data_IF_833064990497
#
_entry.id   IF_833064990497
#
_cell.length_a   1.000
_cell.length_b   1.000
_cell.length_c   1.000
_cell.angle_alpha   90.00
_cell.angle_beta   90.00
_cell.angle_gamma   90.00
#
_symmetry.space_group_name_H-M   'P 1'
#
loop_
_entity.id
_entity.type
_entity.pdbx_description
1 polymer ?
#
# COMPACT_ATOMS: atom_id res chain seq x y z
N UNK A 1 4.66 -12.72 -7.49
CA UNK A 1 5.47 -13.03 -8.30
C UNK A 1 5.21 -14.55 -8.46
N UNK A 2 5.42 -14.89 -9.82
CA UNK A 2 4.80 -16.19 -10.15
C UNK A 2 3.21 -16.12 -10.33
N UNK A 3 2.46 -15.05 -11.01
CA UNK A 3 0.73 -15.12 -10.75
C UNK A 3 0.56 -14.74 -12.25
N UNK A 4 1.63 -14.09 -13.29
CA UNK A 4 0.97 -14.13 -14.49
C UNK A 4 0.86 -12.45 -14.96
N UNK A 5 0.87 -11.77 -13.76
CA UNK A 5 0.27 -10.28 -13.72
C UNK A 5 1.74 -9.27 -14.11
N UNK A 6 2.94 -9.88 -14.64
CA UNK A 6 3.87 -9.17 -15.31
C UNK A 6 4.54 -10.26 -16.31
N UNK A 7 5.51 -9.59 -16.92
CA UNK A 7 5.91 -10.12 -18.03
C UNK A 7 6.87 -11.78 -17.25
N UNK A 8 6.78 -12.48 -17.97
CA UNK A 8 7.45 -13.67 -17.53
C UNK A 8 8.74 -13.80 -17.29
N UNK A 9 9.43 -12.87 -17.90
CA UNK A 9 11.10 -12.80 -17.21
C UNK A 9 10.66 -11.51 -16.03
N UNK A 10 9.96 -10.66 -15.75
CA UNK A 10 9.75 -10.42 -14.19
C UNK A 10 9.63 -11.53 -13.45
N UNK A 11 8.45 -12.36 -13.54
CA UNK A 11 8.31 -13.56 -12.80
C UNK A 11 9.09 -13.89 -12.54
N UNK A 12 10.27 -14.34 -13.04
CA UNK A 12 11.27 -15.07 -13.33
C UNK A 12 12.62 -14.43 -12.55
N UNK A 13 13.21 -13.57 -13.28
CA UNK A 13 14.20 -12.52 -12.81
C UNK A 13 13.63 -11.34 -11.65
N UNK A 14 13.20 -11.81 -10.94
CA UNK A 14 12.57 -10.72 -9.44
C UNK A 14 13.26 -11.96 -8.48
N UNK A 15 13.14 -13.60 -8.50
CA UNK A 15 13.30 -14.78 -7.91
C UNK A 15 14.12 -14.38 -7.25
N UNK A 16 14.26 -14.35 -5.59
CA UNK A 16 15.60 -14.46 -4.83
C UNK A 16 16.17 -13.27 -4.61
N UNK A 17 15.55 -11.85 -5.23
CA UNK A 17 15.51 -11.08 -4.66
C UNK A 17 15.55 -10.34 -3.51
N UNK A 18 15.95 -9.76 -2.65
CA UNK A 18 15.67 -9.33 -1.14
C UNK A 18 15.18 -7.81 -1.20
N UNK A 19 14.55 -7.82 0.06
CA UNK A 19 13.71 -5.97 -0.14
C UNK A 19 14.87 -5.09 0.42
N UNK A 20 14.92 -3.58 -0.58
CA UNK A 20 16.18 -3.45 -0.67
C UNK A 20 17.12 -3.01 -1.91
N UNK A 21 17.86 -4.26 -2.34
CA UNK A 21 17.88 -4.71 -3.83
C UNK A 21 17.64 -4.34 -4.74
N UNK A 22 19.09 -4.26 -5.54
CA UNK A 22 18.90 -3.63 -7.50
C UNK A 22 19.50 -4.68 -7.41
N UNK A 23 18.91 -5.24 -9.09
CA UNK A 23 18.98 -5.82 -9.74
C UNK A 23 18.91 -5.60 -11.29
N UNK A 24 20.45 -5.63 -12.23
CA UNK A 24 20.10 -6.00 -13.83
C UNK A 24 19.38 -6.96 -14.15
N UNK A 25 18.35 -6.74 -15.03
CA UNK A 25 17.71 -7.76 -15.99
C UNK A 25 17.87 -7.37 -17.34
N UNK A 26 18.23 -9.01 -18.37
CA UNK A 26 18.27 -8.93 -19.56
C UNK A 26 17.24 -10.20 -19.78
N UNK A 27 16.29 -9.41 -20.11
CA UNK A 27 14.60 -10.32 -20.18
C UNK A 27 14.55 -10.60 -22.26
N UNK A 28 15.37 -11.86 -22.08
CA UNK A 28 15.39 -12.33 -23.99
C UNK A 28 13.64 -12.27 -24.35
N UNK A 29 13.51 -11.85 -25.64
CA UNK A 29 11.65 -11.80 -26.28
C UNK A 29 10.73 -12.97 -26.05
N UNK A 30 11.26 -13.43 -26.02
CA UNK A 30 10.50 -14.68 -25.36
C UNK A 30 9.79 -15.23 -24.45
N UNK A 31 10.40 -14.07 -23.27
CA UNK A 31 10.10 -14.09 -21.93
C UNK A 31 9.33 -12.42 -21.92
N UNK A 32 9.17 -11.74 -22.74
CA UNK A 32 8.44 -10.48 -23.06
C UNK A 32 7.63 -10.02 -23.74
N UNK A 33 7.52 -9.75 -24.69
CA UNK A 33 6.31 -9.68 -25.20
C UNK A 33 6.11 -10.08 -26.82
N UNK A 34 6.79 -12.07 -26.88
CA UNK A 34 7.02 -12.17 -27.75
C UNK A 34 7.59 -11.80 -29.37
N UNK A 35 7.10 -13.03 -30.08
CA UNK A 35 7.34 -12.44 -31.71
C UNK A 35 6.32 -11.51 -32.21
N UNK A 36 5.36 -10.81 -31.45
CA UNK A 36 4.31 -10.04 -32.13
C UNK A 36 4.67 -8.25 -31.31
N UNK A 37 5.40 -8.23 -30.32
CA UNK A 37 5.62 -7.15 -29.77
C UNK A 37 4.57 -5.88 -28.95
N UNK A 38 4.97 -5.29 -29.27
CA UNK A 38 3.40 -4.11 -28.70
C UNK A 38 3.65 -2.88 -29.40
N UNK A 39 2.41 -1.89 -29.85
CA UNK A 39 2.59 -0.62 -29.94
C UNK A 39 3.70 0.46 -29.67
N UNK A 40 4.56 0.09 -28.71
CA UNK A 40 5.86 0.73 -28.28
C UNK A 40 7.35 -0.42 -28.25
N UNK A 41 6.83 -1.47 -28.59
CA UNK A 41 7.94 -2.43 -28.44
C UNK A 41 8.00 -3.41 -29.68
N UNK A 42 8.83 -3.59 -30.14
CA UNK A 42 8.80 -4.04 -31.76
C UNK A 42 9.00 -5.78 -31.36
N UNK A 43 8.73 -6.40 -32.12
CA UNK A 43 8.31 -7.99 -32.48
C UNK A 43 10.29 -8.42 -32.11
N UNK A 44 10.25 -9.68 -31.10
CA UNK A 44 11.52 -10.13 -30.97
C UNK A 44 12.58 -9.25 -30.53
N UNK A 45 12.14 -8.64 -29.84
CA UNK A 45 13.13 -7.05 -28.84
C UNK A 45 13.41 -7.29 -27.41
N UNK A 46 14.89 -7.91 -27.04
CA UNK A 46 15.23 -8.08 -25.43
C UNK A 46 15.12 -6.79 -25.05
N UNK A 47 14.78 -6.97 -23.44
CA UNK A 47 14.54 -5.48 -22.79
C UNK A 47 15.80 -5.56 -21.78
N UNK A 48 16.28 -4.49 -21.09
CA UNK A 48 17.04 -4.48 -20.72
C UNK A 48 16.38 -3.21 -19.05
N UNK A 49 16.41 -3.80 -17.81
CA UNK A 49 15.54 -3.04 -16.58
C UNK A 49 16.67 -3.11 -15.45
N UNK A 50 16.43 -2.16 -15.26
CA UNK A 50 16.98 -2.04 -13.44
C UNK A 50 15.84 -1.87 -12.49
N UNK A 51 16.18 -2.63 -11.60
CA UNK A 51 15.13 -3.07 -10.72
C UNK A 51 15.52 -2.84 -9.20
N UNK A 52 14.83 -1.86 -8.49
CA UNK A 52 14.99 -1.60 -7.29
C UNK A 52 13.85 -2.51 -6.46
N UNK A 53 13.83 -3.52 -5.64
CA UNK A 53 12.79 -4.49 -4.99
C UNK A 53 12.58 -3.53 -3.71
N UNK A 54 11.56 -2.85 -3.46
CA UNK A 54 10.82 -1.73 -2.59
C UNK A 54 10.38 -2.53 -1.70
N UNK A 55 9.61 -3.76 -1.69
CA UNK A 55 9.08 -4.36 -0.71
C UNK A 55 8.63 -5.71 -1.51
N UNK A 56 8.39 -6.67 -0.71
CA UNK A 56 8.13 -8.55 -0.64
C UNK A 56 7.19 -8.76 0.15
N UNK A 57 5.94 -9.33 -0.17
CA UNK A 57 5.12 -9.66 0.91
C UNK A 57 5.29 -11.25 0.46
N UNK A 58 4.96 -12.24 1.65
CA UNK A 58 4.19 -13.72 1.28
C UNK A 58 2.97 -13.72 1.10
N UNK A 59 2.24 -14.49 -0.63
CA UNK A 59 1.29 -14.68 -0.55
C UNK A 59 0.20 -15.01 0.80
N UNK A 60 -0.94 -15.02 1.04
CA UNK A 60 -1.29 -15.42 2.47
C UNK A 60 -0.75 -14.54 3.93
N UNK A 61 0.24 -14.38 4.24
CA UNK A 61 0.66 -13.91 5.29
C UNK A 61 -0.43 -12.65 5.48
N UNK A 62 -1.12 -12.00 6.24
CA UNK A 62 -2.21 -11.14 6.75
C UNK A 62 -1.44 -9.78 7.23
N UNK A 63 0.11 -10.14 7.05
CA UNK A 63 1.07 -8.96 8.11
C UNK A 63 1.23 -7.69 6.98
N UNK A 64 0.25 -7.17 6.42
CA UNK A 64 0.56 -6.65 4.70
C UNK A 64 0.78 -4.95 4.78
N UNK A 65 1.03 -4.55 6.27
CA UNK A 65 1.74 -3.06 6.57
C UNK A 65 2.38 -2.66 7.22
N UNK A 66 3.65 -2.11 6.91
CA UNK A 66 4.55 -1.23 8.20
C UNK A 66 3.78 -0.24 8.65
N UNK A 67 3.86 -0.40 10.25
CA UNK A 67 3.05 0.40 10.80
C UNK A 67 3.91 0.81 12.08
N UNK A 68 4.46 2.44 12.09
CA UNK A 68 5.04 2.99 13.81
C UNK A 68 4.46 3.64 13.96
N UNK A 69 4.56 3.87 15.29
CA UNK A 69 3.75 4.85 16.14
C UNK A 69 4.70 5.87 16.68
N UNK A 70 4.02 7.17 16.11
CA UNK A 70 5.02 8.36 15.66
C UNK A 70 4.67 9.01 17.54
N UNK A 71 3.78 8.92 17.77
CA UNK A 71 3.56 9.08 19.20
C UNK A 71 2.32 8.18 20.00
N UNK A 72 2.70 7.73 21.18
CA UNK A 72 1.34 7.14 21.47
C UNK A 72 0.64 7.82 22.50
N UNK A 73 -0.34 7.39 22.24
CA UNK A 73 -1.65 8.21 23.26
C UNK A 73 -1.71 7.69 24.52
N UNK A 74 -2.32 8.27 25.49
CA UNK A 74 -2.65 8.04 26.39
C UNK A 74 -4.24 7.47 26.96
N UNK A 75 -5.17 8.17 26.04
CA UNK A 75 -6.53 7.82 26.37
C UNK A 75 -7.20 6.07 26.07
N UNK A 76 -8.17 6.33 25.52
CA UNK A 76 -8.54 4.76 25.49
C UNK A 76 -8.11 4.12 24.28
N UNK A 77 -8.63 2.85 24.46
CA UNK A 77 -7.53 2.02 22.91
C UNK A 77 -8.40 1.65 22.25
N UNK A 78 -8.23 1.78 21.33
CA UNK A 78 -9.27 1.31 20.10
C UNK A 78 -8.70 0.00 19.52
N UNK A 79 -9.87 -0.38 19.86
CA UNK A 79 -10.65 -2.39 19.90
C UNK A 79 -10.62 -2.88 18.40
N UNK A 80 -10.50 -4.27 18.00
CA UNK A 80 -11.13 -4.46 17.12
C UNK A 80 -12.66 -5.52 18.13
N UNK A 81 -13.68 -5.85 17.14
CA UNK A 81 -14.72 -6.84 18.11
C UNK A 81 -16.27 -7.15 17.32
N UNK A 82 -16.69 -7.18 17.76
CA UNK A 82 -18.28 -7.33 17.56
C UNK A 82 -19.44 -7.08 18.59
N UNK A 83 -19.21 -5.53 18.74
CA UNK A 83 -18.69 -4.29 17.76
C UNK A 83 -17.42 -4.07 18.02
N UNK A 84 -16.59 -3.54 16.79
CA UNK A 84 -15.13 -2.89 17.18
C UNK A 84 -15.72 -1.41 17.80
N UNK A 85 -14.64 -0.82 18.35
CA UNK A 85 -14.70 0.52 18.67
C UNK A 85 -15.09 1.72 17.66
N UNK A 86 -15.49 2.79 18.10
CA UNK A 86 -15.83 4.06 17.09
C UNK A 86 -15.07 5.00 16.90
N UNK A 87 -14.75 4.85 16.24
CA UNK A 87 -13.60 6.08 16.12
C UNK A 87 -13.18 7.25 15.68
N UNK A 88 -12.94 8.38 16.07
CA UNK A 88 -12.87 9.43 15.45
C UNK A 88 -11.32 9.70 15.49
N UNK A 89 -10.78 9.80 13.59
CA UNK A 89 -9.75 10.15 13.31
C UNK A 89 -9.43 11.16 12.61
N UNK A 90 -7.71 12.10 12.66
CA UNK A 90 -7.70 12.95 11.68
C UNK A 90 -6.42 11.95 10.66
N UNK A 91 -6.11 12.67 9.75
CA UNK A 91 -4.72 11.56 8.40
C UNK A 91 -4.67 12.52 7.71
N UNK A 92 -3.65 12.39 7.02
CA UNK A 92 -2.95 12.82 6.44
C UNK A 92 -2.77 11.50 4.98
N UNK A 93 -2.97 11.39 3.73
CA UNK A 93 -3.06 10.15 3.12
C UNK A 93 -2.05 10.86 1.84
N UNK A 94 -0.40 10.37 2.21
CA UNK A 94 0.39 10.71 0.56
C UNK A 94 0.82 9.51 -0.09
N UNK A 95 1.36 9.90 -1.50
CA UNK A 95 1.98 8.49 -2.04
C UNK A 95 3.47 8.63 -1.57
N UNK A 96 3.84 7.85 -1.75
CA UNK A 96 5.64 7.40 -1.63
C UNK A 96 6.09 8.54 -1.86
N UNK A 97 6.02 9.79 -3.22
CA UNK A 97 6.61 10.70 -3.34
C UNK A 97 6.05 11.87 -2.52
N UNK A 98 5.92 11.98 -1.62
CA UNK A 98 5.32 12.85 -0.01
C UNK A 98 3.79 13.41 -1.36
N UNK A 99 3.40 13.77 -2.38
CA UNK A 99 2.25 14.17 -3.39
C UNK A 99 1.37 13.71 -1.75
N UNK A 100 0.31 14.44 -1.71
CA UNK A 100 -0.74 14.34 -0.94
C UNK A 100 -2.09 14.05 -1.75
N UNK A 101 -2.80 13.03 -1.24
CA UNK A 101 -3.62 12.75 -2.33
C UNK A 101 -5.09 13.19 -1.27
N UNK A 102 -5.64 13.41 -0.01
CA UNK A 102 -6.10 13.25 0.99
C UNK A 102 -5.72 13.57 2.16
N UNK A 103 -6.34 14.89 2.51
CA UNK A 103 -5.88 15.56 3.80
C UNK A 103 -7.63 15.74 4.34
N UNK A 104 -7.68 15.25 6.18
CA UNK A 104 -8.83 15.39 6.55
C UNK A 104 -8.58 16.78 7.76
N UNK A 105 -7.20 17.32 7.67
CA UNK A 105 -6.61 18.54 8.69
C UNK A 105 -7.81 19.60 7.56
N UNK A 106 -6.97 19.61 6.32
CA UNK A 106 -7.43 20.95 5.19
C UNK A 106 -8.68 20.56 4.42
N UNK A 107 -9.71 19.67 4.96
CA UNK A 107 -11.40 19.73 5.10
C UNK A 107 -11.64 20.03 6.53
N UNK A 108 -10.74 20.18 7.26
CA UNK A 108 -11.28 20.59 8.78
C UNK A 108 -12.32 19.14 9.12
N UNK A 109 -12.61 18.19 8.94
CA UNK A 109 -13.82 17.01 8.50
C UNK A 109 -12.74 15.87 9.01
N UNK A 110 -12.63 15.26 10.35
CA UNK A 110 -12.17 13.94 10.81
C UNK A 110 -13.61 13.02 10.40
N UNK A 111 -12.82 12.13 10.04
CA UNK A 111 -13.29 10.76 9.62
C UNK A 111 -13.91 9.92 11.10
N UNK A 112 -15.15 9.16 10.62
CA UNK A 112 -15.72 8.95 12.32
C UNK A 112 -15.78 7.20 11.12
N UNK A 113 -15.72 6.02 12.11
CA UNK A 113 -15.96 5.11 11.85
C UNK A 113 -16.04 4.14 12.86
N UNK A 114 -16.60 2.72 12.72
CA UNK A 114 -16.33 1.67 13.41
C UNK A 114 -15.56 0.42 12.74
N UNK A 115 -14.52 0.37 13.83
CA UNK A 115 -13.42 -0.56 13.12
C UNK A 115 -14.41 -1.97 13.02
N UNK A 116 -14.00 -2.61 11.59
CA UNK A 116 -14.94 -4.28 11.43
C UNK A 116 -15.62 -3.95 10.78
N UNK A 117 -15.92 -2.34 10.28
CA UNK A 117 -17.39 -2.61 9.31
C UNK A 117 -17.19 -2.23 8.11
N UNK A 118 -15.77 -2.09 7.17
CA UNK A 118 -15.43 -1.96 6.05
C UNK A 118 -15.97 -0.34 5.58
N UNK A 119 -16.00 0.36 6.50
CA UNK A 119 -16.61 1.62 6.25
C UNK A 119 -14.92 2.84 5.33
N UNK A 120 -14.11 2.38 5.73
CA UNK A 120 -12.98 2.20 5.30
C UNK A 120 -12.36 1.45 4.92
N UNK A 121 -10.79 1.98 4.24
CA UNK A 121 -9.71 0.74 3.78
C UNK A 121 -9.32 -0.20 4.69
N UNK A 122 -10.14 -1.46 4.89
CA UNK A 122 -9.96 -2.75 5.82
C UNK A 122 -8.40 -2.47 6.43
N UNK A 123 -7.21 -2.18 6.07
CA UNK A 123 -5.81 -2.32 5.98
C UNK A 123 -5.83 -0.95 6.74
N UNK A 124 -6.37 0.01 6.80
CA UNK A 124 -6.27 1.46 7.67
C UNK A 124 -7.24 0.87 8.85
N UNK A 125 -8.43 0.07 9.19
CA UNK A 125 -8.83 0.12 10.05
C UNK A 125 -8.43 -0.91 11.21
N UNK A 126 -7.70 -2.28 10.60
CA UNK A 126 -6.66 -2.68 11.24
C UNK A 126 -5.36 -2.08 11.83
N UNK A 127 -5.20 -1.50 11.04
CA UNK A 127 -3.82 -0.30 11.38
C UNK A 127 -4.09 0.60 12.78
N UNK A 128 -5.63 0.81 12.81
CA UNK A 128 -5.79 1.87 13.66
C UNK A 128 -5.81 0.80 15.65
N UNK A 129 -6.35 -0.21 15.58
CA UNK A 129 -6.28 -1.47 16.51
C UNK A 129 -4.78 -1.16 17.77
N UNK A 130 -5.49 -0.62 18.40
CA UNK A 130 -4.40 -0.91 19.68
C UNK A 130 -3.57 0.40 19.21
N UNK A 131 -4.12 1.67 19.16
CA UNK A 131 -3.63 2.57 19.41
C UNK A 131 -5.12 3.85 20.21
N UNK A 132 -3.87 4.27 21.10
CA UNK A 132 -4.80 5.04 22.00
C UNK A 132 -5.00 6.99 21.89
N UNK A 133 -6.03 7.42 22.21
CA UNK A 133 -6.22 8.67 22.17
C UNK A 133 -5.11 9.69 22.14
N UNK A 134 -5.15 10.40 21.19
CA UNK A 134 -3.90 11.08 21.60
C UNK A 134 -2.65 10.86 20.47
N UNK A 135 -2.58 9.32 20.35
CA UNK A 135 -1.75 9.58 19.35
C UNK A 135 -1.48 8.85 17.91
N UNK A 136 -0.33 9.33 17.69
CA UNK A 136 0.26 9.22 16.11
C UNK A 136 0.93 7.97 15.44
N UNK A 137 0.12 7.38 14.52
CA UNK A 137 0.92 6.43 13.63
C UNK A 137 0.55 6.62 12.38
N UNK A 138 2.25 6.20 11.77
CA UNK A 138 2.77 5.79 10.77
C UNK A 138 2.05 5.06 9.73
N UNK A 139 1.50 4.34 8.44
CA UNK A 139 1.09 3.43 8.14
C UNK A 139 1.25 3.46 6.59
N UNK A 140 2.06 2.42 6.09
CA UNK A 140 2.26 2.31 4.25
C UNK A 140 1.60 0.57 4.17
N UNK A 141 0.77 1.38 3.11
CA UNK A 141 -0.02 0.40 2.25
C UNK A 141 0.34 -0.13 1.57
N UNK A 142 0.77 -1.02 0.73
CA UNK A 142 1.00 -1.90 -0.50
C UNK A 142 -0.54 -1.31 -1.16
N UNK A 143 -0.69 -1.57 -2.35
CA UNK A 143 -1.77 -1.88 -3.22
C UNK A 143 -2.23 -2.31 -3.37
N UNK A 144 -2.44 -3.65 -2.96
CA UNK A 144 -3.65 -4.92 -2.88
C UNK A 144 -4.44 -4.06 -1.32
N UNK A 145 -3.72 -3.67 -0.29
CA UNK A 145 -4.38 -3.19 0.68
C UNK A 145 -5.05 -2.17 0.82
N UNK A 146 -4.89 -1.14 -0.24
CA UNK A 146 -5.18 0.52 -1.21
C UNK A 146 -6.25 0.35 -2.05
N UNK A 147 -5.83 0.95 -2.96
CA UNK A 147 -6.65 1.20 -4.17
C UNK A 147 -5.96 0.05 -5.23
N UNK A 148 -5.74 -0.61 -5.52
CA UNK A 148 -5.30 -1.85 -6.17
C UNK A 148 -4.79 -1.49 -7.57
N UNK A 149 -4.92 -2.46 -8.42
CA UNK A 149 -4.56 -2.04 -10.01
C UNK A 149 -5.16 -1.00 -10.65
N UNK A 150 -6.33 0.16 -10.04
CA UNK A 150 -7.26 0.38 -10.46
C UNK A 150 -6.60 1.68 -10.09
N UNK A 151 -5.82 2.27 -8.55
CA UNK A 151 -5.88 3.64 -8.02
C UNK A 151 -7.18 3.92 -7.37
N UNK A 152 -7.26 5.63 -7.14
CA UNK A 152 -8.30 6.25 -7.53
C UNK A 152 -8.48 7.40 -8.23
N UNK A 153 -9.40 7.45 -9.02
CA UNK A 153 -9.22 8.43 -10.01
C UNK A 153 -7.85 8.85 -10.48
N UNK A 154 -8.25 10.32 -10.23
CA UNK A 154 -6.90 10.94 -10.61
C UNK A 154 -5.31 11.13 -9.40
N UNK A 155 -6.14 10.91 -8.39
CA UNK A 155 -5.29 11.36 -6.99
C UNK A 155 -4.62 10.37 -6.95
N UNK A 156 -4.62 8.55 -7.18
CA UNK A 156 -4.15 7.89 -6.86
C UNK A 156 -3.94 7.15 -7.91
N UNK A 157 -2.44 6.82 -8.57
CA UNK A 157 -2.19 5.82 -9.55
C UNK A 157 -2.46 4.35 -9.53
N UNK A 158 -2.82 3.72 -10.56
CA UNK A 158 -3.19 2.48 -10.42
C UNK A 158 -1.66 1.50 -9.88
N UNK A 159 -2.04 0.49 -8.90
CA UNK A 159 -0.71 0.18 -8.41
C UNK A 159 0.40 0.83 -7.51
N UNK A 160 0.09 1.76 -6.83
CA UNK A 160 1.20 2.83 -5.99
C UNK A 160 0.64 2.37 -4.56
N UNK A 161 1.89 2.51 -3.81
CA UNK A 161 1.81 2.62 -2.40
C UNK A 161 1.43 3.63 -2.11
N UNK A 162 0.95 3.80 -0.47
CA UNK A 162 0.31 4.66 0.07
C UNK A 162 0.47 4.91 1.28
N UNK A 163 0.80 6.11 2.13
CA UNK A 163 1.30 6.02 2.99
C UNK A 163 0.30 6.98 3.97
N UNK A 164 -0.16 6.52 5.29
CA UNK A 164 -1.11 7.12 5.95
C UNK A 164 -0.31 7.87 7.50
N UNK A 165 -0.59 8.72 7.52
CA UNK A 165 -0.28 9.64 8.89
C UNK A 165 -1.29 9.52 9.63
N UNK A 166 -1.52 8.95 10.94
CA UNK A 166 -2.97 9.23 11.22
C UNK A 166 -2.89 9.61 12.96
N UNK A 167 -3.75 10.29 13.29
CA UNK A 167 -4.07 10.70 14.52
C UNK A 167 -5.38 10.69 15.18
N UNK A 168 -5.53 9.64 16.46
CA UNK A 168 -6.66 9.43 17.35
C UNK A 168 -7.08 10.05 17.53
N UNK A 169 -8.72 10.65 17.82
CA UNK A 169 -9.04 12.08 18.36
C UNK A 169 -10.17 11.35 19.55
N UNK A 170 -10.39 10.59 18.68
CA UNK A 170 -11.52 9.82 20.22
C UNK A 170 -11.77 8.14 19.63
N UNK A 171 -12.07 7.43 21.15
CA UNK A 171 -13.13 6.17 20.92
C UNK A 171 -13.94 5.93 21.12
N UNK A 172 -15.10 5.57 21.33
CA UNK A 172 -16.62 5.23 21.73
C UNK A 172 -16.94 3.89 22.17
#
# INVERSE_FOLDING_TARGET
LGAGNVIRGWDEGLVGMRVGGVRKLMIPWEKAYGSTGTDRIPPKTDLYFTVKLLDAVRAGEERVYDKRDLKVGTGAVAKDGKPGSKVTIHYVGKLVNGRVFDDSHQRNVPAVFTIGKGEVLRALEKAIVGMRVGGKRWVRLPPQLAFGAYGRGSVVPPNSVVIYEVELLKVE
#
